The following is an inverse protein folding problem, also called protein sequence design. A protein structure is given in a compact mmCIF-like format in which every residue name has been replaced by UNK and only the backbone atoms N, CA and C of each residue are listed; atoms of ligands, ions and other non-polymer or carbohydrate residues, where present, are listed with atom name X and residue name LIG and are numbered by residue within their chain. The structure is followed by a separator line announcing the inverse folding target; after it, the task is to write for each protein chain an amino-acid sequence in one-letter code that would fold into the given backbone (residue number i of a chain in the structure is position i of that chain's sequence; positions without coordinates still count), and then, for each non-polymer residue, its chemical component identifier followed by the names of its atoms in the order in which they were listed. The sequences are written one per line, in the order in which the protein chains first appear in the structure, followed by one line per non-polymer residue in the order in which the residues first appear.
data_IF_253495550862
#
_entry.id   IF_253495550862
#
_cell.length_a   1.000
_cell.length_b   1.000
_cell.length_c   1.000
_cell.angle_alpha   90.00
_cell.angle_beta   90.00
_cell.angle_gamma   90.00
#
_symmetry.space_group_name_H-M   'P 1'
#
loop_
_entity.id
_entity.type
_entity.pdbx_description
1 polymer ?
#
# COMPACT_ATOMS: atom_id res chain seq x y z
N UNK A 1 -27.06 14.67 29.54
CA UNK A 1 -26.65 13.83 29.90
C UNK A 1 -26.47 12.50 29.17
N UNK A 2 -25.98 11.07 29.36
CA UNK A 2 -25.31 10.33 28.43
C UNK A 2 -26.00 9.46 27.85
N UNK A 3 -25.75 8.36 26.84
CA UNK A 3 -25.97 7.81 25.59
C UNK A 3 -26.84 6.56 25.71
N UNK A 4 -27.28 5.86 24.39
CA UNK A 4 -27.83 4.53 24.34
C UNK A 4 -28.11 4.65 22.86
N UNK A 5 -27.20 3.54 22.41
CA UNK A 5 -27.08 2.42 21.92
C UNK A 5 -28.18 1.59 21.72
N UNK A 6 -28.60 0.99 20.56
CA UNK A 6 -28.23 0.05 19.94
C UNK A 6 -29.05 -1.52 19.98
N UNK A 7 -30.06 -1.04 18.71
CA UNK A 7 -30.89 -2.42 18.55
C UNK A 7 -30.42 -3.15 17.50
N UNK A 8 -29.76 -4.55 17.72
CA UNK A 8 -28.82 -5.61 16.75
C UNK A 8 -30.38 -6.10 16.73
N UNK A 9 -30.42 -6.51 15.39
CA UNK A 9 -31.02 -7.38 14.46
C UNK A 9 -30.56 -8.34 13.78
N UNK A 10 -30.70 -9.63 14.32
CA UNK A 10 -29.71 -10.77 13.95
C UNK A 10 -30.52 -11.34 12.47
N UNK A 11 -30.51 -11.00 11.31
CA UNK A 11 -31.06 -12.75 10.72
C UNK A 11 -30.02 -13.33 9.94
N UNK A 12 -29.77 -14.42 10.07
CA UNK A 12 -29.39 -15.06 9.70
C UNK A 12 -30.03 -15.90 8.69
N UNK A 13 -28.97 -16.18 7.54
CA UNK A 13 -29.75 -16.80 6.40
C UNK A 13 -28.34 -17.51 5.57
N UNK A 14 -28.30 -18.71 5.75
CA UNK A 14 -27.52 -19.50 5.00
C UNK A 14 -28.05 -19.71 3.70
N UNK A 15 -27.45 -19.75 2.40
CA UNK A 15 -27.25 -20.97 1.62
C UNK A 15 -26.01 -20.31 0.39
N UNK A 16 -24.90 -21.34 0.24
CA UNK A 16 -24.80 -21.97 -0.88
C UNK A 16 -23.61 -21.13 -1.67
N UNK A 17 -22.94 -21.95 -2.97
CA UNK A 17 -21.61 -21.28 -3.69
C UNK A 17 -20.49 -20.78 -3.19
N UNK A 18 -19.73 -21.73 -3.47
CA UNK A 18 -19.31 -22.58 -4.63
C UNK A 18 -18.05 -21.49 -5.38
N UNK A 19 -16.96 -22.29 -5.86
CA UNK A 19 -16.05 -21.94 -7.03
C UNK A 19 -15.08 -20.95 -6.78
N UNK A 20 -13.98 -20.64 -7.30
CA UNK A 20 -13.09 -20.04 -8.14
C UNK A 20 -12.51 -18.92 -7.06
N UNK A 21 -10.96 -19.52 -6.96
CA UNK A 21 -9.95 -18.77 -7.50
C UNK A 21 -9.49 -17.60 -7.83
N UNK A 22 -8.53 -16.76 -7.62
CA UNK A 22 -8.75 -15.04 -8.27
C UNK A 22 -7.81 -14.25 -7.31
N UNK A 23 -7.10 -14.88 -6.98
CA UNK A 23 -6.00 -14.54 -6.08
C UNK A 23 -4.70 -13.08 -7.14
N UNK A 24 -5.12 -11.78 -7.23
CA UNK A 24 -4.71 -10.77 -7.72
C UNK A 24 -5.11 -9.43 -8.07
N UNK A 25 -4.62 -8.84 -7.46
CA UNK A 25 -4.04 -7.33 -7.77
C UNK A 25 -5.04 -6.04 -7.70
N UNK A 26 -5.81 -6.16 -6.84
CA UNK A 26 -6.83 -5.10 -6.17
C UNK A 26 -6.24 -4.25 -5.19
N UNK A 27 -4.94 -4.42 -4.77
CA UNK A 27 -4.31 -3.19 -3.67
C UNK A 27 -3.59 -2.10 -3.93
N UNK A 28 -3.44 -2.56 -5.76
CA UNK A 28 -2.39 -1.13 -6.23
C UNK A 28 -2.79 -0.18 -6.55
N UNK A 29 -4.22 -0.43 -7.28
CA UNK A 29 -4.90 1.10 -7.69
C UNK A 29 -5.41 2.02 -6.74
N UNK A 30 -5.62 1.85 -5.79
CA UNK A 30 -6.14 2.92 -4.67
C UNK A 30 -4.56 3.65 -3.51
N UNK A 31 -3.69 2.89 -3.90
CA UNK A 31 -2.79 4.09 -3.57
C UNK A 31 -1.80 5.03 -4.41
N UNK A 32 -2.27 4.62 -5.91
CA UNK A 32 -1.88 5.28 -6.74
C UNK A 32 -2.74 6.92 -6.96
N UNK A 33 -4.15 6.41 -6.60
CA UNK A 33 -4.70 7.98 -6.85
C UNK A 33 -4.98 8.68 -5.91
N UNK A 34 -4.60 8.44 -4.29
CA UNK A 34 -4.60 9.11 -3.40
C UNK A 34 -3.49 9.69 -3.30
N UNK A 35 -2.27 9.16 -3.83
CA UNK A 35 -0.96 9.73 -4.48
C UNK A 35 -1.12 10.97 -4.91
N UNK A 36 -1.88 10.83 -6.06
CA UNK A 36 -1.82 11.76 -6.95
C UNK A 36 -2.36 12.81 -6.46
N UNK A 37 -3.30 12.55 -6.17
CA UNK A 37 -4.07 13.83 -5.03
C UNK A 37 -3.50 14.68 -4.26
N UNK A 38 -2.62 13.76 -3.44
CA UNK A 38 -1.93 14.44 -2.39
C UNK A 38 -0.71 15.60 -2.62
N UNK A 39 -0.15 15.03 -4.52
CA UNK A 39 1.19 15.61 -4.51
C UNK A 39 0.17 17.11 -5.22
N UNK A 40 -0.82 16.66 -5.93
CA UNK A 40 -1.58 17.96 -6.22
C UNK A 40 -1.96 18.70 -5.19
N UNK A 41 -2.63 18.80 -4.29
CA UNK A 41 -2.88 19.32 -3.06
C UNK A 41 -1.81 20.10 -2.49
N UNK A 42 -0.63 19.61 -2.34
CA UNK A 42 0.50 20.23 -2.30
C UNK A 42 1.04 21.01 -3.15
N UNK A 43 0.66 21.33 -4.21
CA UNK A 43 1.24 21.62 -5.62
C UNK A 43 0.56 23.16 -5.72
N UNK A 44 -0.55 22.40 -5.27
CA UNK A 44 -2.22 23.89 -5.24
C UNK A 44 -1.63 25.08 -4.09
N UNK A 45 -1.53 23.79 -2.58
CA UNK A 45 -1.13 24.91 -1.38
C UNK A 45 0.14 25.84 -1.63
N UNK A 46 1.42 25.66 -2.21
CA UNK A 46 2.00 26.16 -2.80
C UNK A 46 1.91 27.40 -4.01
N UNK A 47 1.37 27.12 -4.97
CA UNK A 47 0.97 28.54 -5.90
C UNK A 47 -0.04 28.98 -4.70
N UNK A 48 -0.71 29.07 -3.73
CA UNK A 48 -1.50 29.43 -2.80
C UNK A 48 -0.78 30.51 -2.00
N UNK A 49 0.38 30.01 -1.11
CA UNK A 49 1.19 30.69 -0.81
C UNK A 49 1.86 31.57 -1.13
N UNK A 50 2.67 31.49 -2.53
CA UNK A 50 3.10 32.32 -3.43
C UNK A 50 1.99 33.37 -3.92
N UNK A 51 1.33 33.11 -4.15
CA UNK A 51 0.38 34.19 -4.49
C UNK A 51 -0.24 35.16 -3.20
N UNK A 52 -0.08 34.34 -2.11
CA UNK A 52 -0.38 35.74 -0.76
C UNK A 52 0.60 36.28 -0.45
N UNK A 53 1.91 35.83 -0.95
CA UNK A 53 3.05 36.14 -0.35
C UNK A 53 3.51 37.55 -1.35
N UNK A 54 2.89 37.51 -2.58
CA UNK A 54 3.20 38.44 -3.98
C UNK A 54 1.89 39.00 -3.09
N UNK A 55 0.83 38.96 -2.51
CA UNK A 55 -0.85 40.04 -1.94
C UNK A 55 0.01 40.58 -0.74
N UNK A 56 0.49 40.11 -0.44
CA UNK A 56 1.20 40.55 0.94
C UNK A 56 2.28 42.01 0.55
N UNK A 57 2.95 41.48 -0.11
CA UNK A 57 4.35 42.54 -0.38
C UNK A 57 3.43 43.78 -1.11
N UNK A 58 2.07 43.72 -2.18
CA UNK A 58 1.56 44.46 -2.95
C UNK A 58 0.67 45.30 -1.90
N UNK A 59 -0.47 44.60 -0.68
CA UNK A 59 -0.68 45.04 0.00
C UNK A 59 -0.13 46.13 1.12
N UNK A 60 1.34 45.64 1.55
CA UNK A 60 2.14 46.82 2.28
C UNK A 60 2.50 47.70 1.30
N UNK A 61 3.13 47.74 0.22
CA UNK A 61 2.88 48.89 -0.89
C UNK A 61 2.05 49.90 -0.20
N UNK A 62 0.79 49.47 -0.86
CA UNK A 62 -0.32 50.19 -1.23
C UNK A 62 -0.25 50.64 0.22
N UNK A 63 -0.27 50.21 1.13
CA UNK A 63 -0.32 50.78 3.02
C UNK A 63 0.42 51.87 3.17
N UNK A 64 2.01 51.83 2.46
CA UNK A 64 3.24 53.02 3.05
C UNK A 64 2.41 54.01 1.61
N UNK A 65 1.52 53.25 0.73
CA UNK A 65 1.47 54.62 -0.15
C UNK A 65 0.44 55.48 0.48
N UNK A 66 -0.29 55.19 1.59
CA UNK A 66 -1.08 55.83 2.55
C UNK A 66 -2.42 55.65 1.85
N UNK A 67 -2.64 55.03 1.08
CA UNK A 67 -4.24 53.82 0.39
C UNK A 67 -4.92 52.72 1.36
N UNK A 68 -5.81 52.80 1.46
CA UNK A 68 -6.54 51.60 2.06
C UNK A 68 -6.52 50.18 1.08
N UNK A 69 -5.65 49.58 1.42
CA UNK A 69 -5.32 48.47 0.55
C UNK A 69 -6.83 47.19 0.37
N UNK A 70 -7.26 46.40 -0.33
CA UNK A 70 -8.29 45.86 -0.59
C UNK A 70 -8.05 44.51 0.89
N UNK A 71 -7.32 44.05 0.93
CA UNK A 71 -7.07 43.19 1.86
C UNK A 71 -5.85 43.59 3.25
N UNK A 72 -6.27 43.48 4.46
CA UNK A 72 -5.21 44.09 5.66
C UNK A 72 -4.15 42.91 5.52
N UNK A 73 -3.10 43.48 5.78
CA UNK A 73 -1.75 42.74 5.53
C UNK A 73 -1.63 41.87 7.14
N UNK A 74 -2.65 42.07 8.22
CA UNK A 74 -2.88 40.97 9.08
C UNK A 74 -3.23 39.65 8.62
N UNK A 75 -4.60 40.08 7.90
CA UNK A 75 -5.74 38.98 7.39
C UNK A 75 -5.03 37.90 6.11
N UNK A 76 -3.69 38.56 5.59
CA UNK A 76 -3.38 37.86 4.86
C UNK A 76 -1.88 37.15 5.05
N UNK A 77 -1.60 37.41 6.61
CA UNK A 77 -0.61 36.93 7.42
C UNK A 77 -1.01 35.61 7.89
N UNK A 78 -2.24 35.89 8.63
CA UNK A 78 -3.18 34.94 9.40
C UNK A 78 -3.59 33.75 8.51
N UNK A 79 -3.96 34.20 6.61
CA UNK A 79 -4.35 33.08 6.00
C UNK A 79 -2.64 32.07 5.55
N UNK A 80 -1.60 33.19 5.57
CA UNK A 80 -0.54 32.34 5.61
C UNK A 80 -0.89 31.36 6.53
N UNK A 81 -0.48 31.80 7.45
CA UNK A 81 0.22 30.62 8.73
C UNK A 81 -0.91 29.96 8.96
N UNK A 82 -1.85 29.66 8.75
CA UNK A 82 -3.44 28.43 8.86
C UNK A 82 -2.69 27.75 7.22
N UNK A 83 -1.74 28.33 6.37
CA UNK A 83 -1.83 27.29 5.14
C UNK A 83 -0.22 26.48 5.22
N UNK A 84 0.49 26.75 6.38
CA UNK A 84 1.87 26.61 6.74
C UNK A 84 0.91 24.97 7.46
N UNK A 85 0.25 25.18 8.72
CA UNK A 85 -0.68 24.54 9.34
C UNK A 85 -1.27 23.10 9.09
N UNK A 86 -1.56 23.61 7.31
CA UNK A 86 -2.48 22.49 6.59
C UNK A 86 -1.29 21.93 5.73
N UNK A 87 -0.09 22.61 5.36
CA UNK A 87 0.85 22.19 4.71
C UNK A 87 2.13 20.92 5.80
N UNK A 88 1.98 21.63 6.67
CA UNK A 88 2.56 20.64 7.52
C UNK A 88 2.16 19.54 8.16
N UNK A 89 0.82 19.31 8.21
CA UNK A 89 -0.55 18.14 8.23
C UNK A 89 -0.09 17.37 6.72
N UNK A 90 -0.08 17.92 5.87
CA UNK A 90 0.44 17.28 4.55
C UNK A 90 1.11 16.62 4.48
N UNK A 91 2.45 17.36 4.85
CA UNK A 91 3.35 16.73 5.13
C UNK A 91 4.17 15.50 6.02
N UNK A 92 3.64 15.53 7.30
CA UNK A 92 3.26 14.60 8.12
C UNK A 92 2.54 12.98 7.54
N UNK A 93 1.51 13.71 6.71
CA UNK A 93 0.69 12.40 6.03
C UNK A 93 1.50 11.55 4.61
N UNK A 94 2.06 12.49 4.28
CA UNK A 94 3.38 12.03 3.41
C UNK A 94 4.11 11.07 3.82
N UNK A 95 4.99 11.73 4.72
CA UNK A 95 5.72 10.71 5.52
C UNK A 95 5.55 9.49 6.35
N UNK A 96 4.03 9.28 7.17
CA UNK A 96 3.57 8.25 7.09
C UNK A 96 3.36 6.92 5.98
N UNK A 97 2.81 7.77 4.90
CA UNK A 97 2.24 7.04 3.52
C UNK A 97 4.20 6.40 2.92
N UNK A 98 5.20 7.08 3.63
CA UNK A 98 6.68 6.56 3.07
C UNK A 98 7.24 5.48 3.57
N UNK A 99 6.73 5.61 4.90
CA UNK A 99 7.30 4.55 5.80
C UNK A 99 5.71 3.50 6.00
N UNK A 100 4.96 3.59 5.44
CA UNK A 100 4.50 2.12 4.56
C UNK A 100 4.67 1.65 3.64
N UNK A 101 4.98 2.46 2.68
CA UNK A 101 5.52 2.21 1.46
C UNK A 101 6.61 1.46 1.50
N UNK A 102 8.15 1.99 2.34
CA UNK A 102 8.76 0.84 3.09
C UNK A 102 8.60 -0.51 3.58
N UNK A 103 7.94 -0.43 4.30
CA UNK A 103 7.40 -1.22 4.92
C UNK A 103 6.73 -2.31 3.88
N UNK A 104 6.00 -2.31 3.05
CA UNK A 104 5.38 -2.75 1.97
C UNK A 104 6.43 -3.53 1.17
N UNK A 105 7.20 -2.41 0.53
CA UNK A 105 8.08 -3.37 -0.29
C UNK A 105 9.46 -4.51 0.87
N UNK A 106 9.70 -3.94 1.89
CA UNK A 106 10.14 -4.74 2.93
C UNK A 106 9.38 -6.56 2.44
N UNK A 107 8.82 -6.34 2.93
CA UNK A 107 7.92 -7.96 2.86
C UNK A 107 7.49 -8.31 1.81
N UNK A 108 7.35 -7.30 0.76
CA UNK A 108 7.46 -8.05 -0.46
C UNK A 108 8.83 -9.13 -0.48
N UNK A 109 9.64 -8.30 -0.58
CA UNK A 109 11.32 -9.09 -0.58
C UNK A 109 11.10 -9.96 0.33
N UNK A 110 10.29 -10.26 1.45
CA UNK A 110 10.55 -11.37 2.44
C UNK A 110 9.86 -12.57 2.02
N UNK A 111 9.13 -12.06 1.03
CA UNK A 111 7.63 -12.86 0.55
C UNK A 111 8.53 -13.53 -0.79
N UNK A 112 9.15 -12.89 -1.78
CA UNK A 112 10.37 -13.40 -2.96
C UNK A 112 11.18 -14.36 -2.12
N UNK A 113 12.07 -13.89 -1.09
CA UNK A 113 12.79 -15.08 -0.32
C UNK A 113 12.16 -16.58 0.40
N UNK A 114 10.94 -16.19 0.72
CA UNK A 114 10.37 -17.17 0.89
C UNK A 114 9.83 -18.47 -0.31
N UNK A 115 9.10 -17.70 -1.43
CA UNK A 115 8.80 -18.58 -2.41
C UNK A 115 10.14 -18.96 -3.02
N UNK A 116 11.05 -18.64 -2.78
CA UNK A 116 12.43 -18.71 -3.87
C UNK A 116 12.69 -20.34 -2.51
N UNK A 117 12.82 -20.23 -1.20
CA UNK A 117 12.81 -21.39 -0.31
C UNK A 117 11.81 -22.59 -0.84
N UNK A 118 10.56 -22.21 -1.35
CA UNK A 118 9.34 -23.32 -1.61
C UNK A 118 9.68 -23.69 -2.46
N UNK A 119 10.27 -23.11 -3.51
CA UNK A 119 10.81 -23.37 -4.85
C UNK A 119 12.13 -24.77 -4.85
N UNK A 120 12.80 -24.45 -3.96
CA UNK A 120 13.80 -25.50 -3.51
C UNK A 120 13.40 -26.35 -2.66
N UNK A 121 12.51 -26.04 -2.09
CA UNK A 121 12.08 -27.43 -1.32
C UNK A 121 11.34 -28.29 -2.52
N UNK A 122 10.55 -27.73 -2.77
CA UNK A 122 9.39 -28.27 -4.44
C UNK A 122 10.36 -28.95 -4.68
N UNK A 123 11.38 -28.47 -5.50
CA UNK A 123 12.14 -29.35 -6.28
C UNK A 123 13.59 -30.18 -5.92
N UNK A 124 13.76 -30.38 -4.50
CA UNK A 124 14.27 -31.60 -3.11
C UNK A 124 13.30 -32.69 -3.28
N UNK A 125 11.99 -32.57 -3.13
CA UNK A 125 11.09 -33.34 -2.93
C UNK A 125 10.39 -34.08 -4.20
N UNK A 126 10.89 -32.81 -5.29
CA UNK A 126 10.18 -33.91 -6.44
C UNK A 126 12.00 -34.89 -6.80
N UNK A 127 12.71 -34.66 -6.46
CA UNK A 127 14.52 -35.56 -7.30
C UNK A 127 14.36 -36.81 -5.61
N UNK A 128 13.68 -36.34 -4.43
CA UNK A 128 13.72 -37.46 -3.68
C UNK A 128 12.88 -38.39 -4.24
N UNK A 129 11.70 -37.85 -4.92
CA UNK A 129 10.68 -38.99 -5.43
C UNK A 129 10.78 -39.60 -6.56
N UNK A 130 11.67 -38.95 -7.09
CA UNK A 130 12.14 -39.95 -8.66
C UNK A 130 13.38 -40.54 -8.33
N UNK A 131 14.01 -40.18 -7.29
CA UNK A 131 15.30 -41.38 -6.95
C UNK A 131 14.32 -42.48 -6.38
N UNK A 132 13.28 -41.87 -5.28
CA UNK A 132 12.54 -43.43 -4.67
C UNK A 132 11.83 -44.37 -5.92
N UNK A 133 11.25 -43.70 -7.19
CA UNK A 133 10.72 -44.74 -7.97
C UNK A 133 11.69 -45.43 -8.96
N UNK A 134 12.90 -44.89 -9.39
CA UNK A 134 14.21 -45.61 -9.71
C UNK A 134 14.58 -46.56 -9.03
N UNK A 135 14.42 -46.55 -7.71
CA UNK A 135 15.34 -47.46 -6.74
C UNK A 135 14.02 -48.96 -6.51
N UNK A 136 13.04 -48.02 -7.07
CA UNK A 136 11.83 -49.33 -6.65
C UNK A 136 11.78 -49.67 -8.06
N UNK A 137 11.56 -49.16 -9.07
CA UNK A 137 11.92 -50.11 -10.11
C UNK A 137 13.38 -50.93 -10.54
N UNK A 138 14.48 -50.85 -9.96
CA UNK A 138 15.75 -51.19 -9.93
C UNK A 138 15.56 -52.58 -9.09
N UNK A 139 14.75 -52.39 -7.92
CA UNK A 139 14.26 -53.87 -6.93
C UNK A 139 13.41 -54.70 -7.61
N UNK A 140 12.62 -54.18 -8.35
CA UNK A 140 11.44 -54.97 -9.26
C UNK A 140 12.04 -55.56 -10.43
N UNK A 141 12.80 -54.69 -11.30
CA UNK A 141 13.35 -55.88 -11.85
C UNK A 141 14.78 -56.47 -11.89
N UNK A 142 15.39 -56.58 -10.80
CA UNK A 142 15.98 -57.28 -9.89
C UNK A 142 15.38 -58.59 -9.49
N UNK A 143 13.98 -58.23 -8.76
CA UNK A 143 13.53 -59.36 -8.49
C UNK A 143 12.65 -60.85 -9.56
N UNK A 144 12.50 -59.89 -10.69
CA UNK A 144 11.74 -60.54 -12.16
C UNK A 144 12.80 -61.12 -12.78
N UNK A 145 14.28 -60.71 -12.72
CA UNK A 145 15.63 -61.90 -13.29
C UNK A 145 15.69 -62.87 -12.14
N UNK A 146 15.58 -62.51 -11.05
CA UNK A 146 16.26 -63.49 -9.59
C UNK A 146 14.98 -64.82 -10.14
N UNK A 147 13.50 -64.31 -10.29
CA UNK A 147 12.60 -65.14 -10.51
C UNK A 147 12.96 -65.97 -11.50
N UNK A 148 13.07 -65.41 -12.71
CA UNK A 148 13.23 -66.03 -14.13
C UNK A 148 14.81 -67.20 -13.68
N UNK A 149 15.66 -66.84 -13.88
CA UNK A 149 16.71 -67.85 -13.09
C UNK A 149 16.22 -68.69 -12.29
N UNK A 150 15.59 -68.82 -11.70
CA UNK A 150 14.99 -69.97 -10.97
C UNK A 150 13.93 -70.99 -11.35
N UNK A 151 13.56 -70.86 -12.75
CA UNK A 151 12.43 -71.37 -13.73
C UNK A 151 13.50 -72.06 -14.68
#
# INVERSE_FOLDING_TARGET
MAPSTTTVTTSAAAAGGGGGGGGGTAAAAGSASSQHSLRQLVRDQITDYSRLTQSLFAALDVQVEGKVAPEAPNDIMKQIVQLDATLMGAVEKIELHQKQQQRIRQVRLEIEEQNKAIMTVIHNLRDAKQTLESCLEDQDQKRAIAADARS
#
